data_IF_983928174829
#
_entry.id   IF_983928174829
#
_cell.length_a   1.000
_cell.length_b   1.000
_cell.length_c   1.000
_cell.angle_alpha   90.00
_cell.angle_beta   90.00
_cell.angle_gamma   90.00
#
_symmetry.space_group_name_H-M   'P 1'
#
loop_
_entity.id
_entity.type
_entity.pdbx_description
1 polymer ?
#
# COMPACT_ATOMS: atom_id res chain seq x y z
N UNK A 1 -1.77 10.53 8.65
CA UNK A 1 -0.09 10.84 9.02
C UNK A 1 0.71 11.56 8.72
N UNK A 2 0.83 12.10 8.64
CA UNK A 2 1.73 13.34 7.42
C UNK A 2 3.25 13.52 7.49
N UNK A 3 3.80 12.38 8.14
CA UNK A 3 5.23 12.63 8.32
C UNK A 3 5.67 11.00 7.31
N UNK A 4 5.01 9.93 7.18
CA UNK A 4 4.79 9.16 7.23
C UNK A 4 4.36 8.82 5.54
N UNK A 5 3.74 9.88 5.02
CA UNK A 5 3.00 10.38 3.96
C UNK A 5 4.30 10.91 2.69
N UNK A 6 4.96 12.09 3.66
CA UNK A 6 6.17 12.09 2.91
C UNK A 6 7.10 11.45 2.66
N UNK A 7 7.22 10.57 3.67
CA UNK A 7 8.59 9.47 3.70
C UNK A 7 8.22 8.56 2.83
N UNK A 8 6.83 8.39 1.89
CA UNK A 8 6.51 7.46 1.08
C UNK A 8 6.31 7.75 -0.26
N UNK A 9 6.35 9.27 -0.08
CA UNK A 9 6.53 9.96 -1.57
C UNK A 9 8.26 10.23 -1.81
N UNK A 10 8.92 10.19 -1.09
CA UNK A 10 10.14 10.57 -1.20
C UNK A 10 11.21 8.92 -1.18
N UNK A 11 10.46 7.92 -0.65
CA UNK A 11 11.19 6.70 -1.47
C UNK A 11 11.11 6.04 -2.39
N UNK A 12 12.27 5.52 -3.40
CA UNK A 12 12.03 4.44 -4.72
C UNK A 12 11.26 2.76 -4.13
N UNK A 13 11.73 2.78 -2.98
CA UNK A 13 11.06 1.64 -2.50
C UNK A 13 9.95 1.59 -1.41
N UNK A 14 9.02 0.91 -1.26
CA UNK A 14 8.61 0.99 0.06
C UNK A 14 8.08 -0.78 0.63
N UNK A 15 8.73 -0.98 1.98
CA UNK A 15 8.55 -2.53 2.41
C UNK A 15 7.57 -2.10 3.35
N UNK A 16 6.54 -3.19 3.11
CA UNK A 16 5.22 -3.54 3.75
C UNK A 16 6.05 -4.61 4.58
N UNK A 17 5.87 -4.79 6.04
CA UNK A 17 6.25 -6.09 6.75
C UNK A 17 4.81 -6.19 7.66
N UNK A 18 4.15 -6.88 7.71
CA UNK A 18 3.21 -7.01 8.21
C UNK A 18 2.77 -8.72 9.29
N UNK A 19 2.11 -9.10 9.73
CA UNK A 19 1.75 -10.81 9.63
C UNK A 19 0.83 -10.80 9.14
N UNK A 20 0.48 -12.09 8.56
CA UNK A 20 -1.10 -12.30 8.58
C UNK A 20 -1.79 -12.57 9.75
N UNK A 21 -2.70 -11.52 10.21
CA UNK A 21 -3.34 -11.23 11.30
C UNK A 21 -5.44 -11.34 10.74
N UNK A 22 -5.93 -12.36 11.02
CA UNK A 22 -6.98 -12.94 10.78
C UNK A 22 -7.49 -13.09 9.27
N UNK A 23 -6.43 -13.74 8.29
CA UNK A 23 -6.37 -13.87 7.60
C UNK A 23 -6.27 -12.34 6.34
N UNK A 24 -5.67 -11.35 7.02
CA UNK A 24 -5.29 -9.97 6.75
C UNK A 24 -3.67 -9.24 7.01
N UNK A 25 -4.26 -8.27 6.72
CA UNK A 25 -2.94 -7.45 7.44
C UNK A 25 -3.38 -6.94 9.11
N UNK A 26 -2.48 -6.57 9.68
CA UNK A 26 -2.96 -6.16 10.96
C UNK A 26 -3.59 -4.27 10.99
N UNK A 27 -3.92 -4.24 11.76
CA UNK A 27 -5.19 -2.67 11.78
C UNK A 27 -4.58 -1.62 11.60
N UNK A 28 -3.09 -1.63 11.84
CA UNK A 28 -2.39 -0.49 11.61
C UNK A 28 -1.95 -0.17 10.43
N UNK A 29 -1.69 -0.96 9.69
CA UNK A 29 -0.92 -1.03 8.57
C UNK A 29 -2.57 -0.82 7.82
N UNK A 30 -3.31 -1.30 7.79
CA UNK A 30 -4.94 -1.30 7.27
C UNK A 30 -5.47 0.39 6.83
N UNK A 31 -4.97 1.25 8.96
CA UNK A 31 -5.34 2.31 8.90
C UNK A 31 -4.28 3.17 8.13
N UNK A 32 -2.94 2.72 7.87
CA UNK A 32 -2.21 3.36 7.07
C UNK A 32 -2.45 3.41 5.46
N UNK A 33 -2.79 2.23 5.46
CA UNK A 33 -3.07 2.37 3.90
C UNK A 33 -4.56 3.51 3.18
N UNK A 34 -5.70 3.25 4.31
CA UNK A 34 -6.71 4.43 4.20
C UNK A 34 -6.63 5.23 4.47
N UNK A 35 -4.89 6.14 5.02
CA UNK A 35 -4.44 7.22 4.88
C UNK A 35 -3.59 7.95 3.66
N UNK A 36 -3.31 7.00 2.70
CA UNK A 36 -3.08 7.23 1.60
C UNK A 36 -3.82 7.75 0.82
N UNK A 37 -5.07 8.22 1.48
CA UNK A 37 -6.33 8.48 0.31
C UNK A 37 -5.78 9.93 -0.61
N UNK A 38 -5.13 10.67 0.74
CA UNK A 38 -4.53 12.41 -0.18
C UNK A 38 -4.03 12.20 -1.31
N UNK A 39 -3.24 10.99 -1.59
CA UNK A 39 -1.94 11.14 -2.34
C UNK A 39 -2.82 10.41 -3.99
N UNK A 40 -4.14 10.41 -3.93
CA UNK A 40 -4.18 9.98 -5.27
C UNK A 40 -5.86 11.45 -5.55
N UNK A 41 -6.05 11.32 -6.89
CA UNK A 41 -7.00 12.32 -7.33
C UNK A 41 -8.42 11.81 -7.25
N UNK A 42 -9.53 12.72 -6.93
CA UNK A 42 -10.88 11.89 -7.06
C UNK A 42 -11.36 11.59 -8.15
N UNK A 43 -10.80 11.73 -9.20
CA UNK A 43 -11.16 11.20 -10.59
C UNK A 43 -11.13 9.37 -10.66
N UNK A 44 -12.49 9.07 -11.61
CA UNK A 44 -12.55 7.80 -11.89
C UNK A 44 -12.22 7.96 -13.47
N UNK A 45 -10.79 6.85 -13.75
CA UNK A 45 -10.05 7.24 -14.66
C UNK A 45 -9.87 5.60 -14.96
N UNK A 46 -9.68 4.56 -16.33
CA UNK A 46 -9.03 3.55 -16.65
C UNK A 46 -7.97 3.84 -16.42
N UNK A 47 -7.38 2.38 -15.93
CA UNK A 47 -5.71 2.21 -15.80
C UNK A 47 -5.88 0.54 -15.80
N UNK A 48 -5.02 0.46 -16.62
CA UNK A 48 -5.20 -0.95 -16.88
C UNK A 48 -6.34 -1.59 -17.07
N UNK A 49 -6.93 -1.21 -17.88
CA UNK A 49 -8.58 -2.22 -17.98
C UNK A 49 -9.28 -1.83 -16.74
N UNK A 50 -9.05 -2.01 -15.41
CA UNK A 50 -9.57 -1.53 -14.55
C UNK A 50 -9.98 0.08 -14.26
N UNK A 51 -11.11 0.41 -13.36
CA UNK A 51 -11.35 1.85 -12.91
C UNK A 51 -10.92 2.40 -11.50
N UNK A 52 -9.72 3.06 -11.72
CA UNK A 52 -8.90 3.60 -10.88
C UNK A 52 -8.93 4.74 -10.70
N UNK A 53 -7.92 5.45 -9.44
CA UNK A 53 -7.90 6.88 -9.40
C UNK A 53 -6.18 7.40 -9.75
N UNK A 54 -6.02 8.16 -10.55
CA UNK A 54 -4.75 8.82 -10.98
C UNK A 54 -3.99 8.91 -9.62
N UNK A 55 -2.82 8.91 -9.50
CA UNK A 55 -2.09 9.54 -8.72
C UNK A 55 -2.15 11.18 -8.42
N UNK A 56 -2.12 11.89 -7.56
CA UNK A 56 -1.78 13.31 -7.27
C UNK A 56 -0.43 14.13 -7.82
N UNK A 57 0.29 13.20 -7.70
CA UNK A 57 1.51 14.03 -7.90
C UNK A 57 2.64 12.45 -8.34
N UNK A 58 2.72 12.48 -9.91
CA UNK A 58 2.69 11.39 -10.96
C UNK A 58 4.50 10.30 -10.72
N UNK A 59 4.94 11.44 -10.12
CA UNK A 59 6.39 10.69 -9.83
C UNK A 59 7.07 10.90 -8.84
N UNK A 60 6.10 10.75 -7.65
CA UNK A 60 5.94 11.01 -6.04
C UNK A 60 5.92 9.40 -5.77
N UNK A 61 6.38 8.82 -5.24
CA UNK A 61 6.22 7.47 -4.39
C UNK A 61 7.24 6.45 -4.90
N UNK A 62 7.09 5.08 -4.49
CA UNK A 62 8.04 3.96 -4.68
C UNK A 62 7.67 3.45 -6.03
N UNK A 63 8.64 3.29 -6.66
CA UNK A 63 8.56 2.24 -7.99
C UNK A 63 8.62 1.15 -7.85
N UNK A 64 8.74 0.78 -6.67
CA UNK A 64 8.79 -0.63 -6.42
C UNK A 64 8.09 -0.79 -4.65
N UNK A 65 7.05 -2.08 -4.57
CA UNK A 65 6.42 -2.30 -3.55
C UNK A 65 7.47 -3.50 -3.07
N UNK A 66 7.52 -4.13 -1.83
CA UNK A 66 8.02 -5.28 -1.34
C UNK A 66 6.70 -5.73 -0.39
N UNK A 67 6.22 -6.97 -0.02
CA UNK A 67 5.01 -7.23 0.60
C UNK A 67 6.14 -8.25 1.62
N UNK A 68 6.32 -8.13 2.63
CA UNK A 68 7.02 -9.06 3.90
C UNK A 68 5.78 -9.64 5.08
N UNK A 69 5.04 -10.71 4.63
CA UNK A 69 4.23 -11.60 5.36
C UNK A 69 4.59 -13.03 5.85
N UNK A 70 4.51 -12.78 6.94
CA UNK A 70 4.87 -14.14 8.07
C UNK A 70 3.35 -14.65 9.02
N UNK A 71 2.86 -15.66 8.84
CA UNK A 71 2.14 -16.19 9.26
C UNK A 71 2.34 -17.81 10.01
N UNK A 72 1.71 -18.08 11.03
CA UNK A 72 1.78 -19.15 11.98
C UNK A 72 1.25 -20.88 11.70
N UNK A 73 0.83 -20.42 10.08
CA UNK A 73 0.56 -21.92 9.18
C UNK A 73 1.62 -22.54 8.60
N UNK A 74 1.28 -23.59 8.49
CA UNK A 74 2.41 -24.36 7.74
C UNK A 74 2.34 -24.44 6.04
N UNK A 75 0.94 -23.82 5.54
CA UNK A 75 0.44 -24.09 4.46
C UNK A 75 1.01 -23.03 3.16
N UNK A 76 1.60 -23.11 2.12
CA UNK A 76 2.14 -21.96 1.26
C UNK A 76 0.42 -20.99 0.90
N UNK A 77 -0.70 -21.38 0.92
CA UNK A 77 -1.69 -20.92 0.00
C UNK A 77 -2.21 -19.41 1.38
N UNK A 78 -1.20 -19.67 2.34
CA UNK A 78 -1.46 -18.53 3.25
C UNK A 78 -0.65 -17.45 3.10
N UNK A 79 0.68 -17.40 1.90
CA UNK A 79 2.00 -16.54 1.67
C UNK A 79 1.30 -15.88 0.16
#
# INVERSE_FOLDING_TARGET
MPALLEKLKDCDVAVYATPLYYFSMISYMKVFSERMMPLILPQLVELNGETGHPHRDPDAGPDRIVLLSVCGFPEISHF
#
